data_IF_941326034270
#
_entry.id   IF_941326034270
#
_cell.length_a   1.000
_cell.length_b   1.000
_cell.length_c   1.000
_cell.angle_alpha   90.00
_cell.angle_beta   90.00
_cell.angle_gamma   90.00
#
_symmetry.space_group_name_H-M   'P 1'
#
loop_
_entity.id
_entity.type
_entity.pdbx_description
1 polymer ?
#
# COMPACT_ATOMS: atom_id res chain seq x y z
N UNK A 1 -5.08 11.64 12.47
CA UNK A 1 -5.29 10.28 11.48
C UNK A 1 -6.63 10.34 11.19
N UNK A 2 -6.76 10.56 9.85
CA UNK A 2 -8.24 11.16 8.77
C UNK A 2 -9.10 9.56 8.45
N UNK A 3 -10.48 9.33 8.87
CA UNK A 3 -10.97 8.40 8.77
C UNK A 3 -12.47 9.10 8.20
N UNK A 4 -12.85 8.16 7.32
CA UNK A 4 -14.30 8.10 6.43
C UNK A 4 -14.26 6.74 5.83
N UNK A 5 -15.37 6.87 5.16
CA UNK A 5 -16.18 5.69 4.98
C UNK A 5 -16.07 5.59 3.23
N UNK A 6 -15.37 4.90 2.95
CA UNK A 6 -15.09 4.47 1.52
C UNK A 6 -16.45 3.86 1.43
N UNK A 7 -17.43 3.91 0.11
CA UNK A 7 -18.84 3.36 -0.31
C UNK A 7 -17.31 2.07 -1.12
N UNK A 8 -17.51 0.54 -0.32
CA UNK A 8 -16.69 0.14 -1.32
C UNK A 8 -17.26 -0.62 -2.97
N UNK A 9 -19.14 -0.32 -2.37
CA UNK A 9 -20.04 -0.61 -4.48
C UNK A 9 -19.58 0.72 -4.95
N UNK A 10 -19.83 1.76 -4.97
CA UNK A 10 -19.47 2.50 -6.03
C UNK A 10 -17.94 2.67 -6.14
N UNK A 11 -16.65 2.00 -5.21
CA UNK A 11 -15.41 1.77 -5.82
C UNK A 11 -15.29 0.74 -6.51
N UNK A 12 -16.09 -0.34 -6.22
CA UNK A 12 -15.86 -1.33 -7.08
C UNK A 12 -16.32 -1.40 -8.65
N UNK A 13 -17.55 -0.57 -8.69
CA UNK A 13 -18.50 -0.22 -10.20
C UNK A 13 -17.28 1.01 -10.71
N UNK A 14 -16.68 2.12 -10.03
CA UNK A 14 -15.94 2.87 -10.52
C UNK A 14 -14.14 1.61 -11.37
N UNK A 15 -14.20 0.92 -10.58
CA UNK A 15 -12.80 0.40 -10.73
C UNK A 15 -13.04 -0.74 -12.57
N UNK A 16 -14.52 -1.17 -12.30
CA UNK A 16 -14.90 -2.00 -13.38
C UNK A 16 -15.11 -1.47 -14.76
N UNK A 17 -15.42 -0.27 -14.82
CA UNK A 17 -15.45 1.11 -16.03
C UNK A 17 -13.96 1.43 -16.42
N UNK A 18 -13.08 1.06 -15.71
CA UNK A 18 -11.58 1.90 -15.58
C UNK A 18 -11.04 1.62 -16.92
N UNK A 19 -10.74 2.58 -17.84
CA UNK A 19 -9.85 2.02 -19.00
C UNK A 19 -8.73 2.37 -19.02
N UNK A 20 -8.59 4.20 -18.62
CA UNK A 20 -7.25 4.95 -18.34
C UNK A 20 -7.17 5.34 -16.97
N UNK A 21 -5.67 6.12 -17.18
CA UNK A 21 -5.48 6.93 -16.31
C UNK A 21 -5.76 8.04 -15.82
N UNK A 22 -7.37 8.04 -16.18
CA UNK A 22 -7.91 9.68 -16.13
C UNK A 22 -9.21 8.90 -15.04
N UNK A 23 -9.00 7.60 -15.56
CA UNK A 23 -10.29 7.12 -14.68
C UNK A 23 -9.49 6.97 -13.36
N UNK A 24 -8.11 6.61 -13.36
CA UNK A 24 -7.57 6.04 -11.74
C UNK A 24 -7.76 7.29 -10.90
N UNK A 25 -7.29 8.67 -11.50
CA UNK A 25 -7.19 10.09 -11.45
C UNK A 25 -8.69 10.64 -10.55
N UNK A 26 -9.86 10.06 -10.96
CA UNK A 26 -11.11 10.56 -10.87
C UNK A 26 -11.31 9.66 -9.61
N UNK A 27 -10.83 8.52 -9.69
CA UNK A 27 -11.32 7.33 -8.25
C UNK A 27 -10.62 8.39 -7.35
N UNK A 28 -9.24 8.49 -7.30
CA UNK A 28 -8.41 9.27 -5.99
C UNK A 28 -8.86 10.16 -5.70
N UNK A 29 -9.58 11.46 -6.69
CA UNK A 29 -9.94 12.76 -5.87
C UNK A 29 -11.02 12.32 -5.71
N UNK A 30 -12.38 11.83 -5.68
CA UNK A 30 -13.58 11.88 -5.57
C UNK A 30 -13.92 10.15 -4.49
N UNK A 31 -13.49 9.39 -4.73
CA UNK A 31 -13.95 8.64 -3.69
C UNK A 31 -12.74 8.38 -3.11
N UNK A 32 -11.39 7.77 -2.95
CA UNK A 32 -10.52 8.15 -1.51
C UNK A 32 -10.13 9.49 -1.15
N UNK A 33 -10.49 10.88 -1.50
CA UNK A 33 -10.35 12.26 -1.88
C UNK A 33 -8.71 12.47 -1.04
N UNK A 34 -8.05 11.87 -2.18
CA UNK A 34 -6.23 12.15 -1.81
C UNK A 34 -6.07 13.43 -1.30
N UNK A 35 -6.54 14.52 -2.26
CA UNK A 35 -6.54 15.46 -2.06
C UNK A 35 -6.13 15.92 -0.88
N UNK A 36 -7.22 15.57 -0.11
CA UNK A 36 -7.42 15.70 1.43
C UNK A 36 -7.04 15.33 2.59
N UNK A 37 -6.06 14.19 2.09
CA UNK A 37 -5.18 13.52 3.56
C UNK A 37 -4.54 14.47 3.84
N UNK A 38 -4.64 14.46 5.65
CA UNK A 38 -3.39 15.40 6.06
C UNK A 38 -2.31 14.61 5.96
N UNK A 39 -0.99 15.46 5.58
CA UNK A 39 0.24 14.66 6.02
C UNK A 39 0.06 13.94 7.33
N UNK A 40 1.69 13.00 7.35
CA UNK A 40 2.04 12.50 8.84
C UNK A 40 2.87 13.26 9.48
N UNK A 41 2.30 14.41 10.62
CA UNK A 41 3.62 14.65 11.70
C UNK A 41 4.84 14.18 11.29
N UNK A 42 6.13 15.25 10.94
CA UNK A 42 7.41 15.14 10.80
C UNK A 42 7.47 14.59 12.07
N UNK A 43 7.52 14.00 13.45
CA UNK A 43 8.05 13.79 14.72
C UNK A 43 7.09 12.46 14.84
N UNK A 44 6.21 12.11 13.52
CA UNK A 44 5.39 10.18 13.54
C UNK A 44 6.26 9.80 12.94
N UNK A 45 6.64 10.66 11.41
CA UNK A 45 7.61 10.03 10.81
C UNK A 45 9.07 9.55 11.09
N UNK A 46 9.29 10.57 12.20
CA UNK A 46 11.24 10.11 12.64
C UNK A 46 10.82 9.14 13.53
N UNK A 47 9.87 8.94 14.50
CA UNK A 47 9.53 7.59 15.34
C UNK A 47 9.11 6.64 14.80
N UNK A 48 8.36 6.44 13.37
CA UNK A 48 8.56 5.34 12.47
C UNK A 48 9.65 4.65 12.19
N UNK A 49 10.60 5.62 11.66
CA UNK A 49 11.95 5.21 10.77
C UNK A 49 12.62 4.81 11.80
N UNK A 50 13.20 5.17 13.06
CA UNK A 50 13.56 4.93 14.36
C UNK A 50 13.72 3.76 15.31
N UNK A 51 12.24 3.32 14.67
CA UNK A 51 11.55 1.80 15.24
C UNK A 51 12.98 0.49 15.40
N UNK A 52 13.00 0.38 15.94
CA UNK A 52 14.32 -0.92 15.81
C UNK A 52 13.58 -2.23 15.33
N UNK A 53 14.77 -2.50 14.08
CA UNK A 53 14.35 -4.00 13.20
C UNK A 53 13.96 -5.29 14.01
N UNK A 54 12.84 -6.01 13.17
CA UNK A 54 12.34 -6.77 14.27
C UNK A 54 12.52 -8.50 13.80
N UNK A 55 12.91 -9.25 14.42
CA UNK A 55 13.01 -10.66 13.81
C UNK A 55 11.53 -11.63 14.07
N UNK A 56 10.79 -11.82 12.76
CA UNK A 56 9.89 -12.30 13.66
C UNK A 56 9.34 -13.64 12.56
N UNK A 57 9.24 -15.21 12.73
CA UNK A 57 9.23 -16.35 12.13
C UNK A 57 10.92 -16.41 10.98
N UNK A 58 11.78 -15.76 11.95
CA UNK A 58 13.81 -15.73 11.31
C UNK A 58 13.35 -15.11 10.52
N UNK A 59 12.41 -14.15 10.15
CA UNK A 59 12.38 -12.81 8.82
C UNK A 59 13.08 -11.55 9.35
N UNK A 60 14.15 -10.90 8.90
CA UNK A 60 13.98 -9.56 8.99
C UNK A 60 13.41 -8.82 8.66
N UNK A 61 12.13 -8.15 9.35
CA UNK A 61 11.34 -6.52 9.17
C UNK A 61 12.63 -5.41 9.47
N UNK A 62 12.01 -4.62 8.43
CA UNK A 62 12.37 -3.49 8.52
C UNK A 62 11.14 -2.65 8.68
N UNK A 63 11.41 -1.43 9.31
CA UNK A 63 10.32 -0.30 9.57
C UNK A 63 9.81 1.05 8.15
N UNK A 64 8.96 1.11 8.13
CA UNK A 64 8.49 1.99 7.25
C UNK A 64 7.41 3.24 7.75
N UNK A 65 7.56 4.13 7.03
CA UNK A 65 6.30 5.63 7.59
C UNK A 65 5.62 5.72 6.08
N UNK A 66 4.50 6.11 6.96
CA UNK A 66 3.81 6.97 5.59
C UNK A 66 3.62 8.26 5.63
N UNK A 67 3.41 9.27 4.43
CA UNK A 67 3.35 10.55 4.53
C UNK A 67 2.10 10.88 4.62
N UNK A 68 1.31 10.44 5.10
CA UNK A 68 -0.24 10.75 4.82
C UNK A 68 -0.70 9.63 6.00
N UNK A 69 -1.22 11.17 6.84
CA UNK A 69 -2.37 10.86 8.24
C UNK A 69 -3.45 9.94 8.36
N UNK A 70 -4.32 8.81 7.67
CA UNK A 70 -4.62 8.68 7.01
C UNK A 70 -5.34 7.23 7.85
N UNK A 71 -6.29 6.74 8.50
CA UNK A 71 -6.81 5.49 9.10
C UNK A 71 -5.66 4.15 8.05
N UNK A 72 -5.15 2.93 8.61
CA UNK A 72 -4.48 1.74 8.44
C UNK A 72 -5.65 1.20 6.86
N UNK A 73 -6.57 1.15 7.77
CA UNK A 73 -7.80 0.75 6.71
C UNK A 73 -7.89 1.22 5.40
N UNK A 74 -8.07 2.68 4.91
CA UNK A 74 -8.43 3.26 4.36
C UNK A 74 -6.81 3.46 3.66
N UNK A 75 -6.35 3.94 3.85
CA UNK A 75 -4.37 3.70 3.25
C UNK A 75 -4.55 1.89 2.89
N UNK A 76 -4.92 0.85 3.56
CA UNK A 76 -4.95 -0.43 2.87
C UNK A 76 -5.86 -0.90 1.68
N UNK A 77 -6.51 -0.42 1.60
CA UNK A 77 -7.35 -0.44 0.38
C UNK A 77 -7.28 0.38 -0.29
N UNK A 78 -6.64 1.76 -0.50
CA UNK A 78 -6.13 2.42 -2.10
C UNK A 78 -5.05 1.74 -2.59
N UNK A 79 -4.02 1.39 -1.42
CA UNK A 79 -2.59 0.85 -1.94
C UNK A 79 -2.60 -0.69 -2.58
N UNK A 80 -4.07 -1.27 -1.77
CA UNK A 80 -4.37 -2.88 -2.70
C UNK A 80 -5.27 -1.99 -3.80
N UNK A 81 -6.39 -1.23 -3.81
CA UNK A 81 -6.66 -0.83 -5.23
C UNK A 81 -5.79 -0.53 -6.57
N UNK A 82 -4.42 0.51 -6.13
CA UNK A 82 -3.58 1.20 -6.77
C UNK A 82 -3.18 -0.35 -7.35
N UNK A 83 -2.56 -0.93 -6.85
CA UNK A 83 -1.91 -2.20 -7.58
C UNK A 83 -2.61 -3.18 -8.50
N UNK A 84 -4.19 -3.71 -8.02
CA UNK A 84 -5.06 -3.94 -9.37
C UNK A 84 -5.11 -2.84 -10.29
N UNK A 85 -4.99 -1.59 -10.14
CA UNK A 85 -5.79 -0.63 -11.46
C UNK A 85 -4.14 -0.54 -11.98
N UNK A 86 -2.80 -0.56 -11.54
CA UNK A 86 -1.84 -1.09 -12.16
C UNK A 86 -2.11 -2.13 -12.94
N UNK A 87 -2.23 -3.36 -12.69
CA UNK A 87 -2.47 -4.68 -13.69
C UNK A 87 -3.98 -4.57 -14.32
N UNK A 88 -4.47 -3.87 -14.31
CA UNK A 88 -5.36 -3.72 -15.46
C UNK A 88 -5.30 -2.82 -16.80
N UNK A 89 -4.49 -1.82 -15.88
CA UNK A 89 -3.97 -0.19 -17.45
C UNK A 89 -2.90 -1.24 -18.28
N UNK A 90 -1.96 -1.32 -17.16
CA UNK A 90 -0.21 -1.91 -17.37
C UNK A 90 -0.18 -3.40 -17.71
N UNK A 91 -0.53 -4.06 -18.33
CA UNK A 91 -0.60 -5.90 -18.03
C UNK A 91 0.93 -5.94 -18.55
N UNK A 92 1.65 -5.30 -19.66
CA UNK A 92 2.48 -5.74 -20.10
C UNK A 92 4.14 -5.66 -19.09
N UNK A 93 3.46 -3.97 -18.24
CA UNK A 93 5.07 -4.13 -17.15
C UNK A 93 4.53 -4.66 -16.42
N UNK A 94 3.00 -4.79 -15.72
CA UNK A 94 3.01 -6.13 -14.78
C UNK A 94 3.64 -7.48 -14.84
N UNK A 95 3.48 -7.76 -16.44
CA UNK A 95 3.99 -9.38 -17.06
C UNK A 95 5.79 -9.06 -16.91
N UNK A 96 6.01 -7.55 -16.95
CA UNK A 96 7.76 -7.71 -16.35
C UNK A 96 8.06 -7.55 -15.34
N UNK A 97 7.32 -6.80 -14.93
CA UNK A 97 7.30 -6.69 -13.08
C UNK A 97 7.40 -8.31 -12.45
N UNK A 98 7.08 -8.91 -12.87
CA UNK A 98 6.50 -10.63 -12.12
C UNK A 98 7.75 -11.57 -12.60
N UNK A 99 8.59 -10.90 -13.20
CA UNK A 99 9.69 -11.35 -13.49
C UNK A 99 11.03 -10.82 -12.51
N UNK A 100 11.05 -9.79 -12.05
CA UNK A 100 11.65 -9.34 -11.10
C UNK A 100 11.69 -9.28 -9.93
N UNK A 101 11.10 -10.00 -9.03
CA UNK A 101 10.77 -9.72 -7.44
C UNK A 101 11.31 -9.35 -6.87
N UNK A 102 12.70 -9.03 -7.01
CA UNK A 102 14.06 -8.74 -5.88
C UNK A 102 13.64 -7.06 -6.36
N UNK A 103 12.56 -6.63 -7.50
CA UNK A 103 12.08 -5.24 -6.98
C UNK A 103 11.03 -4.87 -5.84
N UNK A 104 11.16 -5.72 -5.12
CA UNK A 104 10.02 -5.74 -4.32
C UNK A 104 9.73 -6.19 -2.91
N UNK A 105 9.13 -6.04 -2.05
CA UNK A 105 9.26 -6.35 -0.80
C UNK A 105 7.50 -7.02 -0.54
N UNK A 106 7.13 -6.85 0.72
CA UNK A 106 5.60 -7.36 1.18
C UNK A 106 5.86 -6.29 2.96
N UNK A 107 4.70 -5.64 2.43
CA UNK A 107 4.49 -4.45 3.30
C UNK A 107 2.98 -4.94 4.38
N UNK A 108 2.85 -4.46 5.51
CA UNK A 108 1.71 -4.67 6.34
C UNK A 108 1.84 -3.12 6.64
N UNK A 109 0.55 -2.40 6.13
CA UNK A 109 0.22 -1.18 5.97
C UNK A 109 0.17 -0.64 7.64
N UNK A 110 -0.53 -1.88 8.31
CA UNK A 110 -1.10 -1.38 9.64
C UNK A 110 0.39 -2.12 10.88
N UNK A 111 1.27 -2.33 10.37
CA UNK A 111 2.08 -2.84 11.44
C UNK A 111 3.25 -2.05 11.01
N UNK A 112 3.66 -0.90 10.10
CA UNK A 112 4.48 -0.10 9.83
C UNK A 112 5.68 -0.89 9.31
N UNK A 113 5.44 -2.03 8.87
CA UNK A 113 6.69 -2.97 8.53
C UNK A 113 7.12 -3.73 7.49
N UNK A 114 7.92 -3.66 7.02
CA UNK A 114 8.22 -4.83 5.66
C UNK A 114 9.23 -5.35 5.45
N UNK A 115 9.71 -6.75 4.64
CA UNK A 115 10.54 -7.77 4.07
C UNK A 115 10.12 -7.91 2.90
N UNK A 116 11.47 -8.41 2.58
CA UNK A 116 11.45 -9.56 1.26
C UNK A 116 11.19 -10.63 1.03
N UNK A 117 11.64 -11.12 2.19
CA UNK A 117 12.15 -12.72 2.26
C UNK A 117 10.78 -13.24 3.54
N UNK A 118 9.62 -12.93 3.01
CA UNK A 118 8.60 -13.84 3.71
C UNK A 118 7.64 -14.03 2.91
N UNK A 119 7.14 -15.25 2.43
CA UNK A 119 6.98 -16.05 1.77
C UNK A 119 5.37 -15.88 1.76
N UNK A 120 4.63 -16.00 2.71
CA UNK A 120 2.82 -15.72 3.25
C UNK A 120 2.46 -14.73 2.64
N UNK A 121 1.00 -14.37 2.67
CA UNK A 121 0.19 -13.46 2.25
C UNK A 121 -0.16 -12.38 3.46
N UNK A 122 -0.02 -13.02 4.91
CA UNK A 122 -0.74 -12.60 5.93
C UNK A 122 0.75 -12.13 7.15
N UNK A 123 0.65 -11.03 7.29
CA UNK A 123 1.55 -10.63 8.49
C UNK A 123 1.20 -11.00 9.67
N UNK A 124 2.57 -11.86 10.06
CA UNK A 124 2.32 -13.01 11.17
C UNK A 124 2.77 -11.98 12.50
N UNK A 125 2.14 -10.84 12.68
CA UNK A 125 2.01 -10.09 13.46
C UNK A 125 0.37 -9.63 14.01
N UNK A 126 0.46 -9.65 13.01
CA UNK A 126 -1.44 -9.03 13.13
C UNK A 126 -2.03 -9.71 12.33
N UNK A 127 -2.03 -10.46 11.37
CA UNK A 127 -2.69 -11.14 10.40
C UNK A 127 -3.43 -11.07 9.58
N UNK A 128 -3.16 -9.46 9.28
CA UNK A 128 -3.47 -8.79 8.00
C UNK A 128 -2.68 -9.00 6.43
N UNK A 129 -3.61 -9.10 5.57
CA UNK A 129 -3.54 -8.97 4.23
C UNK A 129 -1.15 -7.94 3.98
N UNK A 130 -0.70 -8.76 3.77
CA UNK A 130 0.81 -7.88 3.06
C UNK A 130 0.51 -7.56 1.70
N UNK A 131 0.57 -6.20 1.59
CA UNK A 131 0.76 -5.84 0.59
C UNK A 131 2.14 -5.72 -0.33
N UNK A 132 1.76 -5.60 -1.82
CA UNK A 132 3.19 -5.23 -2.15
C UNK A 132 3.83 -4.00 -2.35
N UNK A 133 5.23 -3.77 -1.61
CA UNK A 133 5.90 -2.85 -1.64
C UNK A 133 6.49 -2.78 -3.04
N UNK A 134 6.58 -1.67 -3.74
CA UNK A 134 8.11 -1.42 -4.47
C UNK A 134 9.14 -0.97 -3.94
N UNK A 135 10.40 -2.02 -4.42
CA UNK A 135 11.27 -0.87 -3.66
C UNK A 135 12.17 -0.26 -4.78
N UNK A 136 12.45 1.40 -4.60
CA UNK A 136 13.57 1.58 -4.80
C UNK A 136 14.41 1.21 -5.14
N UNK A 137 15.02 0.60 -6.14
CA UNK A 137 16.01 -0.01 -6.31
C UNK A 137 16.90 1.55 -7.18
N UNK A 138 18.08 2.06 -5.76
CA UNK A 138 18.99 3.14 -5.40
C UNK A 138 19.27 3.86 -7.26
#
# INVERSE_FOLDING_TARGET
>A
MLNFNIDKNKLKEEIEKLTCEEDWIRIEKHIFLTDDWPLTPIDVIDEDLNRTVKVIDGVIWKTTANTNNVSPDILHLYEKTRCFVFNKLEPEAAEENSKHPEWYGKWCVYCRMWTREYDKDHCPKCGHELLLLPLNED
#
